data_IF_245437119871
#
_entry.id   IF_245437119871
#
_cell.length_a   1.000
_cell.length_b   1.000
_cell.length_c   1.000
_cell.angle_alpha   90.00
_cell.angle_beta   90.00
_cell.angle_gamma   90.00
#
_symmetry.space_group_name_H-M   'P 1'
#
loop_
_entity.id
_entity.type
_entity.pdbx_description
1 polymer ?
#
# COMPACT_ATOMS: atom_id res chain seq x y z
N UNK A 1 -21.04 -0.15 -8.55
CA UNK A 1 -19.88 0.17 -7.31
C UNK A 1 -19.36 1.03 -9.07
N UNK A 2 -18.67 2.85 -8.00
CA UNK A 2 -18.02 3.52 -8.83
C UNK A 2 -16.33 3.17 -8.86
N UNK A 3 -16.05 2.58 -9.70
CA UNK A 3 -15.17 2.54 -11.00
C UNK A 3 -13.67 2.84 -10.31
N UNK A 4 -13.28 2.17 -9.26
CA UNK A 4 -12.25 2.05 -8.25
C UNK A 4 -11.21 1.88 -9.21
N UNK A 5 -10.76 3.20 -9.77
CA UNK A 5 -9.29 2.83 -10.89
C UNK A 5 -7.78 3.20 -10.24
N UNK A 6 -7.37 1.97 -9.94
CA UNK A 6 -6.12 1.99 -9.29
C UNK A 6 -4.65 2.49 -10.34
N UNK A 7 -4.78 3.68 -10.55
CA UNK A 7 -3.08 4.34 -11.38
C UNK A 7 -2.05 4.43 -10.64
N UNK A 8 -1.26 4.85 -11.26
CA UNK A 8 0.21 4.87 -10.79
C UNK A 8 0.14 5.90 -9.71
N UNK A 9 -0.42 7.10 -9.87
CA UNK A 9 -0.84 8.16 -8.96
C UNK A 9 -1.31 7.69 -7.27
N UNK A 10 -2.38 6.86 -7.52
CA UNK A 10 -3.19 6.44 -6.31
C UNK A 10 -2.12 5.26 -5.54
N UNK A 11 -1.27 4.47 -6.48
CA UNK A 11 -0.57 3.91 -5.84
C UNK A 11 0.48 4.87 -5.00
N UNK A 12 1.25 5.09 -5.38
CA UNK A 12 2.06 6.12 -4.85
C UNK A 12 1.25 6.95 -3.96
N UNK A 13 0.09 7.38 -3.47
CA UNK A 13 -0.25 7.90 -2.55
C UNK A 13 -0.64 6.69 -1.70
N UNK A 14 -0.94 4.94 -1.68
CA UNK A 14 -1.36 4.48 -0.72
C UNK A 14 0.08 4.15 0.04
N UNK A 15 1.22 4.12 -0.86
CA UNK A 15 2.86 3.70 -0.34
C UNK A 15 3.10 4.68 0.75
N UNK A 16 3.21 5.84 -0.11
CA UNK A 16 3.50 7.20 1.01
C UNK A 16 2.50 6.90 2.48
N UNK A 17 1.40 7.34 2.63
CA UNK A 17 0.34 6.90 3.66
C UNK A 17 1.19 5.67 4.20
N UNK A 18 1.26 4.62 3.55
CA UNK A 18 1.55 3.25 4.53
C UNK A 18 2.72 3.13 5.14
N UNK A 19 3.48 3.97 4.33
CA UNK A 19 5.51 4.50 5.27
C UNK A 19 4.90 5.44 6.27
N UNK A 20 4.11 6.44 6.13
CA UNK A 20 4.22 7.47 7.13
C UNK A 20 3.00 6.90 8.22
N UNK A 21 2.78 5.69 8.33
CA UNK A 21 2.25 4.71 9.09
C UNK A 21 0.61 5.89 9.45
N UNK A 22 -0.19 6.63 8.72
CA UNK A 22 -1.53 7.07 8.75
C UNK A 22 -2.64 6.55 7.45
N UNK A 23 -1.96 5.54 6.71
CA UNK A 23 -2.83 4.74 5.80
C UNK A 23 -4.24 4.10 6.43
N UNK A 24 -5.22 4.14 6.65
CA UNK A 24 -6.61 3.51 6.82
C UNK A 24 -6.21 2.29 6.50
N UNK A 25 -6.62 0.90 7.38
CA UNK A 25 -6.48 -0.11 7.07
C UNK A 25 -7.75 -0.52 5.66
N UNK A 26 -9.01 0.34 5.68
CA UNK A 26 -9.84 -0.30 5.21
C UNK A 26 -9.00 0.14 3.55
N UNK A 27 -8.42 1.31 3.01
CA UNK A 27 -7.72 1.51 1.97
C UNK A 27 -6.86 0.52 1.60
N UNK A 28 -5.57 -0.17 2.66
CA UNK A 28 -4.95 -0.83 2.51
C UNK A 28 -5.31 -2.37 1.49
N UNK A 29 -6.50 -3.03 2.49
CA UNK A 29 -7.27 -4.05 2.21
C UNK A 29 -7.73 -3.83 1.12
N UNK A 30 -8.30 -2.89 0.55
CA UNK A 30 -9.20 -2.77 -0.84
C UNK A 30 -7.74 -3.01 -1.57
N UNK A 31 -6.98 -2.37 -1.81
CA UNK A 31 -6.01 -2.03 -2.52
C UNK A 31 -5.45 -3.60 -2.70
N UNK A 32 -4.78 -4.11 -1.74
CA UNK A 32 -4.30 -5.54 -1.70
C UNK A 32 -5.13 -6.50 -2.37
N UNK A 33 -6.44 -6.20 -1.83
CA UNK A 33 -7.22 -7.10 -2.57
C UNK A 33 -8.04 -7.16 -3.61
N UNK A 34 -7.31 -5.66 -4.73
CA UNK A 34 -8.36 -5.70 -5.77
C UNK A 34 -7.46 -6.65 -6.64
N UNK A 35 -7.99 -7.07 -7.79
CA UNK A 35 -7.66 -7.80 -9.06
C UNK A 35 -8.01 -7.58 -10.41
N UNK A 36 -8.75 -6.18 -10.10
CA UNK A 36 -8.81 -5.01 -11.45
C UNK A 36 -7.87 -4.21 -11.93
N UNK A 37 -6.66 -4.13 -12.00
CA UNK A 37 -5.21 -3.40 -12.22
C UNK A 37 -5.36 -3.42 -13.55
N UNK A 38 -5.31 -2.23 -14.17
CA UNK A 38 -4.81 -1.66 -15.59
C UNK A 38 -3.95 -2.27 -15.96
N UNK A 39 -2.83 -2.66 -15.75
CA UNK A 39 -1.45 -2.74 -15.94
C UNK A 39 -0.35 -3.75 -15.44
N UNK A 40 0.27 -4.75 -15.72
CA UNK A 40 0.77 -5.58 -15.11
C UNK A 40 1.82 -5.13 -13.97
N UNK A 41 2.27 -3.78 -14.28
CA UNK A 41 3.60 -2.86 -13.77
C UNK A 41 2.63 -2.97 -12.21
N UNK A 42 1.34 -2.19 -12.34
CA UNK A 42 0.62 -2.18 -11.26
C UNK A 42 0.22 -3.47 -10.50
N UNK A 43 0.06 -4.23 -11.34
CA UNK A 43 -0.38 -6.32 -10.64
C UNK A 43 1.11 -7.03 -9.83
N UNK A 44 2.45 -6.75 -10.64
CA UNK A 44 3.60 -7.14 -9.99
C UNK A 44 3.51 -5.80 -8.30
N UNK A 45 3.15 -4.74 -8.72
CA UNK A 45 3.61 -3.97 -7.38
C UNK A 45 2.05 -4.19 -6.33
N UNK A 46 1.09 -4.61 -6.66
CA UNK A 46 0.37 -5.10 -5.72
C UNK A 46 0.80 -6.48 -5.06
N UNK A 47 1.12 -7.31 -6.01
CA UNK A 47 1.67 -8.51 -5.12
C UNK A 47 2.59 -8.55 -4.31
N UNK A 48 4.05 -7.57 -4.76
CA UNK A 48 4.62 -7.34 -3.77
C UNK A 48 4.13 -6.45 -2.31
N UNK A 49 2.96 -6.05 -2.27
CA UNK A 49 2.93 -5.19 -1.08
C UNK A 49 1.62 -6.42 -0.47
N UNK A 50 1.65 -7.57 -0.62
CA UNK A 50 0.48 -8.48 -0.51
C UNK A 50 1.96 -9.50 0.86
N UNK A 51 2.87 -9.83 0.01
CA UNK A 51 3.92 -10.03 0.88
C UNK A 51 4.58 -8.92 1.57
N UNK A 52 4.68 -7.85 0.90
CA UNK A 52 5.19 -7.01 2.65
C UNK A 52 4.20 -7.05 4.03
N UNK A 53 2.91 -7.15 3.41
CA UNK A 53 1.63 -6.98 4.54
C UNK A 53 1.70 -8.42 5.57
N UNK A 54 1.62 -9.39 4.53
CA UNK A 54 2.33 -10.91 5.24
C UNK A 54 3.02 -10.90 5.94
N UNK A 55 4.42 -10.48 5.73
CA UNK A 55 5.91 -10.62 6.71
C UNK A 55 6.22 -9.49 7.84
N UNK A 56 5.58 -8.38 7.59
CA UNK A 56 5.94 -7.23 8.14
C UNK A 56 4.73 -6.21 8.90
N UNK A 57 3.89 -6.77 8.64
CA UNK A 57 2.27 -5.67 8.96
C UNK A 57 2.37 -6.14 10.92
N UNK A 58 2.08 -5.05 11.53
CA UNK A 58 2.07 -5.19 12.98
C UNK A 58 0.05 -4.74 13.22
N UNK A 59 0.36 -4.84 14.54
CA UNK A 59 -1.45 -4.37 14.91
C UNK A 59 -1.26 -3.06 14.59
N UNK A 60 -2.68 -2.82 14.02
CA UNK A 60 -3.31 -1.55 13.47
C UNK A 60 -2.79 -0.32 14.69
N UNK A 61 -2.70 0.61 14.00
CA UNK A 61 -2.74 2.08 15.41
C UNK A 61 -3.91 2.68 14.83
N UNK A 62 -4.41 3.43 16.02
CA UNK A 62 -5.44 4.48 15.86
C UNK A 62 -4.65 5.96 15.69
N UNK A 63 -5.17 6.63 14.51
CA UNK A 63 -4.52 7.51 13.82
C UNK A 63 -5.92 8.27 13.49
N UNK A 64 -5.91 9.59 14.27
CA UNK A 64 -7.14 10.51 14.01
C UNK A 64 -8.42 9.86 14.09
N UNK A 65 -8.54 8.49 14.76
CA UNK A 65 -9.65 8.20 14.63
C UNK A 65 -10.39 6.98 13.72
N UNK A 66 -8.95 6.92 13.08
CA UNK A 66 -9.14 6.20 12.09
C UNK A 66 -8.34 4.32 12.62
N UNK A 67 -8.02 3.39 12.11
CA UNK A 67 -7.64 1.92 12.27
C UNK A 67 -6.60 2.52 10.92
N UNK A 68 -5.13 2.48 10.83
CA UNK A 68 -4.34 2.67 10.20
C UNK A 68 -3.40 1.89 10.13
N UNK A 69 -2.83 1.55 9.10
CA UNK A 69 -1.62 0.21 8.42
C UNK A 69 -0.10 0.87 9.85
N UNK A 70 0.35 -0.36 10.03
CA UNK A 70 1.32 -0.25 11.11
C UNK A 70 2.27 -1.59 9.88
N UNK A 71 3.52 -0.60 9.67
CA UNK A 71 4.85 -1.65 9.65
C UNK A 71 5.72 -1.41 10.25
N UNK A 72 6.20 -2.57 10.68
CA UNK A 72 7.82 -2.57 11.26
C UNK A 72 8.41 -1.50 10.45
N UNK A 73 10.30 -1.61 10.71
CA UNK A 73 11.04 -0.77 9.91
C UNK A 73 11.48 -1.23 8.49
N UNK A 74 11.51 -2.74 8.64
CA UNK A 74 11.84 -3.62 7.21
C UNK A 74 11.01 -3.02 6.84
N UNK A 75 9.53 -3.47 6.76
CA UNK A 75 8.29 -3.30 5.75
C UNK A 75 8.46 -1.88 5.29
N UNK A 76 8.55 -1.01 5.84
CA UNK A 76 8.81 0.81 6.12
C UNK A 76 9.65 1.19 4.95
N UNK A 77 10.71 0.58 4.96
CA UNK A 77 12.08 0.27 4.05
C UNK A 77 11.68 -0.11 2.62
N UNK A 78 11.26 -1.57 2.60
CA UNK A 78 10.49 -2.64 1.15
C UNK A 78 9.32 -1.92 0.87
N UNK A 79 8.50 -0.91 1.39
CA UNK A 79 7.42 -0.11 0.79
C UNK A 79 7.88 1.58 0.53
N UNK A 80 9.06 1.69 1.00
CA UNK A 80 10.00 2.91 0.11
C UNK A 80 10.14 2.38 -1.09
N UNK A 81 11.06 1.31 -1.36
CA UNK A 81 11.62 0.72 -2.34
C UNK A 81 11.02 0.59 -3.36
N UNK A 82 9.66 -0.09 -3.45
CA UNK A 82 8.38 -0.10 -4.33
C UNK A 82 7.84 1.22 -4.85
N UNK A 83 8.18 2.72 -3.60
CA UNK A 83 7.66 3.78 -3.70
C UNK A 83 8.58 4.20 -5.22
N UNK A 84 10.08 4.06 -4.82
CA UNK A 84 11.08 4.67 -6.00
C UNK A 84 10.88 3.98 -6.89
N UNK A 85 10.82 2.71 -6.79
CA UNK A 85 10.64 1.90 -8.06
C UNK A 85 9.33 2.85 -9.41
N UNK A 86 7.94 2.40 -8.26
CA UNK A 86 6.89 3.19 -9.24
C UNK A 86 7.57 4.56 -9.28
N UNK A 87 8.19 5.56 -9.04
CA UNK A 87 8.47 7.21 -9.21
C UNK A 87 9.50 6.42 -10.76
N UNK A 88 10.22 5.65 -11.15
CA UNK A 88 11.02 5.48 -12.35
C UNK A 88 12.24 7.05 -11.74
N UNK A 89 13.26 6.93 -10.68
CA UNK A 89 13.99 7.67 -10.19
C UNK A 89 15.16 6.18 -10.22
#
# INVERSE_FOLDING_TARGET
>A
MPYYRVDQSYCCFLLQHAIAGDLPCTDWYLFIGAVNLTSEDLETLRLACVEIDEEFSKESVMVNGKFCMNFNQQGKAELALLLTQLKGV
#
